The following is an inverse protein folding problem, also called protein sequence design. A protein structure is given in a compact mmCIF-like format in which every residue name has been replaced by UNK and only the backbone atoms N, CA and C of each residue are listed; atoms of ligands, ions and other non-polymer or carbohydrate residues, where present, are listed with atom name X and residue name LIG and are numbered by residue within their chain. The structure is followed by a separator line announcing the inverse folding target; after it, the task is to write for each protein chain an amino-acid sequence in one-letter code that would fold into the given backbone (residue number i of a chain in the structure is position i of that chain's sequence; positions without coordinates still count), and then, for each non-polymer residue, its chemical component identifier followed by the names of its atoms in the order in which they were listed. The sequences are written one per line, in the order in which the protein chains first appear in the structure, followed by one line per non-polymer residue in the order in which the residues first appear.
data_IF_823852404163
#
_entry.id   IF_823852404163
#
_cell.length_a   1.000
_cell.length_b   1.000
_cell.length_c   1.000
_cell.angle_alpha   90.00
_cell.angle_beta   90.00
_cell.angle_gamma   90.00
#
_symmetry.space_group_name_H-M   'P 1'
#
loop_
_entity.id
_entity.type
_entity.pdbx_description
1 polymer ?
#
# COMPACT_ATOMS: atom_id res chain seq x y z
N UNK A 1 4.53 -62.60 45.57
CA UNK A 1 4.11 -61.42 45.04
C UNK A 1 3.75 -61.58 43.58
N UNK A 2 2.69 -61.49 42.94
CA UNK A 2 2.02 -61.55 41.87
C UNK A 2 2.26 -61.01 41.07
N UNK A 3 2.92 -61.39 39.50
CA UNK A 3 3.37 -61.44 38.69
C UNK A 3 2.14 -60.80 37.50
N UNK A 4 1.19 -61.12 37.86
CA UNK A 4 0.06 -60.64 37.20
C UNK A 4 -0.46 -58.71 37.80
N UNK A 5 -0.24 -58.50 39.01
CA UNK A 5 -0.08 -57.08 39.31
C UNK A 5 0.92 -56.17 39.01
N UNK A 6 2.39 -56.97 38.17
CA UNK A 6 3.37 -56.05 37.91
C UNK A 6 2.89 -55.89 35.90
N UNK A 7 2.05 -56.66 35.93
CA UNK A 7 2.30 -56.87 34.49
C UNK A 7 1.45 -55.23 33.78
N UNK A 8 -0.25 -55.04 34.96
CA UNK A 8 -0.79 -54.13 34.92
C UNK A 8 -0.44 -52.92 35.29
N UNK A 9 0.36 -52.72 35.82
CA UNK A 9 1.34 -51.30 36.41
C UNK A 9 2.33 -50.89 35.07
N UNK A 10 2.59 -52.07 34.31
CA UNK A 10 3.91 -51.85 33.25
C UNK A 10 3.58 -51.50 31.62
N UNK A 11 1.54 -51.95 32.19
CA UNK A 11 0.89 -51.89 30.58
C UNK A 11 0.67 -50.37 30.48
N UNK A 12 -0.11 -49.92 31.73
CA UNK A 12 -0.09 -48.07 31.79
C UNK A 12 0.94 -47.44 31.97
N UNK A 13 2.16 -47.66 32.20
CA UNK A 13 3.22 -46.70 32.13
C UNK A 13 3.78 -46.78 30.51
N UNK A 14 3.63 -47.40 29.53
CA UNK A 14 3.81 -47.64 28.31
C UNK A 14 2.99 -46.53 27.56
N UNK A 15 1.21 -46.74 28.26
CA UNK A 15 0.66 -46.17 26.93
C UNK A 15 0.43 -44.09 27.92
N UNK A 16 1.15 -43.88 28.92
CA UNK A 16 1.46 -42.48 29.27
C UNK A 16 2.75 -41.81 28.87
N UNK A 17 2.42 -40.91 27.88
CA UNK A 17 3.63 -39.71 27.61
C UNK A 17 4.87 -39.92 26.45
N UNK A 18 4.29 -41.11 25.57
CA UNK A 18 4.60 -41.14 23.92
C UNK A 18 4.06 -39.75 23.69
N UNK A 19 3.22 -38.71 23.98
CA UNK A 19 3.12 -37.66 23.36
C UNK A 19 4.74 -36.62 23.53
N UNK A 20 5.42 -37.10 22.65
CA UNK A 20 6.71 -36.09 22.52
C UNK A 20 6.15 -35.07 21.41
N UNK A 21 5.42 -34.02 21.87
CA UNK A 21 4.87 -33.06 21.28
C UNK A 21 6.22 -32.72 20.35
N UNK A 22 6.01 -32.90 19.18
CA UNK A 22 6.86 -32.13 17.51
C UNK A 22 5.88 -30.97 17.68
N UNK A 23 6.61 -30.24 18.36
CA UNK A 23 6.42 -28.18 17.90
C UNK A 23 7.35 -28.32 16.92
N UNK A 24 6.27 -28.10 15.64
CA UNK A 24 6.99 -27.59 14.71
C UNK A 24 7.88 -26.51 14.75
N UNK A 25 9.19 -26.51 14.10
CA UNK A 25 9.97 -25.74 14.65
C UNK A 25 9.89 -24.64 13.59
N UNK A 26 9.75 -23.32 14.40
CA UNK A 26 9.25 -21.88 14.11
C UNK A 26 10.07 -21.53 12.75
N UNK A 27 9.46 -20.96 11.63
CA UNK A 27 9.83 -20.92 10.19
C UNK A 27 8.81 -19.85 9.51
N UNK A 28 9.63 -19.16 8.48
CA UNK A 28 8.56 -18.33 7.64
C UNK A 28 9.46 -18.76 6.51
N UNK A 29 8.66 -18.10 5.31
CA UNK A 29 9.27 -18.76 4.16
C UNK A 29 8.80 -17.27 3.22
N UNK A 30 9.22 -16.68 2.14
CA UNK A 30 8.64 -16.15 1.07
C UNK A 30 8.50 -16.55 -0.25
N UNK A 31 7.37 -16.04 -0.90
CA UNK A 31 6.73 -16.75 -1.74
C UNK A 31 8.10 -15.98 -3.48
N UNK A 32 7.87 -16.59 -4.35
CA UNK A 32 8.42 -16.08 -5.65
C UNK A 32 8.10 -15.05 -6.32
N UNK A 33 9.06 -13.62 -6.16
CA UNK A 33 8.64 -12.35 -6.39
C UNK A 33 8.82 -11.87 -7.93
N UNK A 34 10.19 -12.78 -8.36
CA UNK A 34 10.27 -13.17 -10.08
C UNK A 34 10.92 -11.73 -10.28
N UNK A 35 11.00 -10.83 -11.70
CA UNK A 35 10.81 -9.82 -12.19
C UNK A 35 10.06 -8.72 -11.60
N UNK A 36 9.98 -7.43 -11.36
CA UNK A 36 9.18 -6.48 -11.28
C UNK A 36 9.77 -5.51 -11.89
N UNK A 37 8.88 -4.08 -12.22
CA UNK A 37 9.31 -2.86 -12.71
C UNK A 37 9.68 -2.41 -11.82
N UNK A 38 10.31 -0.93 -12.14
CA UNK A 38 11.03 0.39 -11.03
C UNK A 38 9.67 1.14 -11.33
N UNK A 39 9.44 1.85 -10.15
CA UNK A 39 8.68 2.91 -9.79
C UNK A 39 7.11 2.10 -9.88
N UNK A 40 7.15 1.21 -9.15
CA UNK A 40 5.62 0.67 -8.99
C UNK A 40 5.55 -0.30 -7.29
N UNK A 41 4.09 -0.09 -7.18
CA UNK A 41 4.27 -0.54 -5.74
C UNK A 41 4.44 -2.49 -5.58
N UNK A 42 4.62 -2.98 -5.52
CA UNK A 42 4.73 -4.53 -5.58
C UNK A 42 4.67 -4.81 -3.80
N UNK A 43 3.46 -5.90 -4.10
CA UNK A 43 3.45 -6.67 -2.02
C UNK A 43 4.25 -7.77 -2.65
N UNK A 44 5.21 -8.43 -1.78
CA UNK A 44 5.82 -9.13 -1.24
C UNK A 44 5.21 -10.08 -0.04
N UNK A 45 5.10 -11.28 -0.35
CA UNK A 45 4.30 -11.74 0.70
C UNK A 45 4.74 -13.55 0.82
N UNK A 46 4.35 -14.21 2.23
CA UNK A 46 5.21 -15.27 2.20
C UNK A 46 3.52 -16.29 3.13
N UNK A 47 4.04 -17.42 3.57
CA UNK A 47 3.65 -18.09 4.83
C UNK A 47 4.72 -18.16 5.99
N UNK A 48 3.79 -18.51 7.22
CA UNK A 48 4.97 -18.54 8.64
C UNK A 48 3.75 -19.94 9.36
N UNK A 49 4.72 -20.59 10.19
CA UNK A 49 4.07 -21.42 11.40
C UNK A 49 3.85 -20.46 12.85
N UNK A 50 4.14 -19.01 12.65
CA UNK A 50 4.09 -18.03 13.76
C UNK A 50 2.57 -18.02 14.02
N UNK A 51 1.81 -17.54 15.31
CA UNK A 51 0.87 -16.50 15.41
C UNK A 51 0.80 -15.82 14.55
N UNK A 52 -1.26 -15.60 14.25
CA UNK A 52 -0.94 -14.16 13.77
C UNK A 52 -0.84 -12.91 15.22
N UNK A 53 -0.79 -11.74 14.53
CA UNK A 53 -0.12 -10.75 15.42
C UNK A 53 1.38 -10.60 15.61
N UNK A 54 1.88 -11.85 15.79
CA UNK A 54 3.56 -11.56 15.28
C UNK A 54 3.78 -10.44 14.40
N UNK A 55 5.15 -10.17 14.78
CA UNK A 55 5.80 -9.24 14.07
C UNK A 55 7.20 -9.67 13.05
N UNK A 56 7.00 -9.47 11.68
CA UNK A 56 7.88 -9.64 10.73
C UNK A 56 8.72 -8.29 10.39
N UNK A 57 10.41 -8.23 10.51
CA UNK A 57 10.53 -7.46 9.72
C UNK A 57 11.34 -7.69 8.36
N UNK A 58 10.72 -6.87 7.36
CA UNK A 58 11.05 -7.14 6.17
C UNK A 58 12.39 -5.85 5.56
N UNK A 59 13.33 -6.69 5.05
CA UNK A 59 14.36 -5.53 4.88
C UNK A 59 14.47 -6.03 3.35
N UNK A 60 14.57 -5.08 2.14
CA UNK A 60 15.21 -5.14 0.90
C UNK A 60 16.20 -4.52 0.56
N UNK A 61 17.02 -4.88 -0.10
CA UNK A 61 18.68 -4.27 -0.41
C UNK A 61 18.98 -4.51 -1.42
N UNK A 62 19.76 -3.92 -2.60
CA UNK A 62 20.30 -3.90 -3.31
C UNK A 62 21.71 -5.05 -3.33
N UNK A 63 21.57 -6.00 -4.44
CA UNK A 63 22.72 -6.82 -3.98
C UNK A 63 24.25 -6.42 -4.82
N UNK A 64 24.19 -5.28 -5.43
CA UNK A 64 25.08 -4.28 -5.91
C UNK A 64 25.28 -3.30 -5.32
N UNK A 65 26.64 -3.03 -4.91
CA UNK A 65 27.21 -1.88 -4.58
C UNK A 65 28.01 -1.42 -5.67
N UNK A 66 27.33 -0.79 -6.68
CA UNK A 66 27.98 -0.04 -8.09
C UNK A 66 28.43 1.03 -7.17
N UNK A 67 30.42 1.42 -7.87
CA UNK A 67 30.86 2.53 -7.53
C UNK A 67 29.82 3.79 -7.96
N UNK A 68 29.01 4.41 -7.01
CA UNK A 68 28.44 5.91 -7.53
C UNK A 68 28.98 6.85 -8.02
N UNK A 69 28.60 7.69 -8.37
CA UNK A 69 29.77 8.82 -8.76
C UNK A 69 29.44 9.27 -7.91
N UNK A 70 30.32 10.67 -7.20
CA UNK A 70 30.06 11.34 -5.83
C UNK A 70 29.39 12.53 -6.85
N UNK A 71 28.42 12.78 -7.89
CA UNK A 71 28.12 13.82 -8.46
C UNK A 71 26.25 13.45 -8.58
N UNK A 72 26.17 11.81 -8.86
CA UNK A 72 25.16 11.13 -9.15
C UNK A 72 24.07 11.27 -7.60
N UNK A 73 22.23 11.12 -7.75
CA UNK A 73 21.85 11.40 -6.93
C UNK A 73 21.79 9.69 -6.19
N UNK A 74 21.72 9.84 -4.79
CA UNK A 74 21.89 8.86 -3.87
C UNK A 74 21.45 7.62 -3.96
N UNK A 75 22.62 6.46 -3.96
CA UNK A 75 22.91 5.31 -4.09
C UNK A 75 21.60 4.42 -3.79
N UNK A 76 21.93 3.04 -4.42
CA UNK A 76 20.75 2.45 -5.22
C UNK A 76 20.13 2.56 -3.67
N UNK A 77 18.28 2.68 -4.06
CA UNK A 77 17.61 2.76 -2.85
C UNK A 77 17.16 1.10 -2.19
N UNK A 78 16.81 1.06 -0.85
CA UNK A 78 16.13 -0.04 -0.43
C UNK A 78 14.61 0.14 0.28
N UNK A 79 14.26 -0.79 0.42
CA UNK A 79 12.99 -0.53 2.11
C UNK A 79 12.90 -1.53 2.85
N UNK A 80 12.95 -1.11 4.21
CA UNK A 80 12.32 -1.76 5.61
C UNK A 80 10.81 -1.24 5.79
N UNK A 81 10.76 -2.64 6.35
CA UNK A 81 9.01 -2.29 7.59
C UNK A 81 9.02 -3.39 8.20
N UNK A 82 8.06 -3.45 8.44
CA UNK A 82 7.29 -4.60 9.88
C UNK A 82 5.98 -5.03 8.93
N UNK A 83 6.23 -6.29 8.44
CA UNK A 83 4.79 -6.85 8.47
C UNK A 83 4.21 -7.50 9.66
N UNK A 84 2.66 -7.68 9.58
CA UNK A 84 1.66 -8.61 10.63
C UNK A 84 1.33 -9.56 10.39
N UNK A 85 1.90 -10.97 10.92
CA UNK A 85 1.38 -12.14 10.22
C UNK A 85 -0.15 -12.31 10.67
N UNK A 86 -1.14 -12.96 9.74
CA UNK A 86 -2.36 -12.86 9.91
C UNK A 86 -2.45 -14.48 9.67
N UNK A 87 -4.03 -14.89 10.21
CA UNK A 87 -4.19 -15.41 10.12
C UNK A 87 -4.59 -16.50 8.15
N UNK A 88 -3.94 -17.50 8.39
CA UNK A 88 -3.74 -18.12 7.09
C UNK A 88 -4.92 -19.01 6.63
N UNK A 89 -4.55 -20.15 5.70
CA UNK A 89 -5.18 -21.36 5.98
C UNK A 89 -4.90 -22.39 7.02
N UNK A 90 -5.60 -23.69 7.27
CA UNK A 90 -5.58 -24.37 8.05
C UNK A 90 -3.91 -25.62 8.12
N UNK A 91 -3.18 -24.95 7.20
CA UNK A 91 -1.55 -25.19 6.97
C UNK A 91 -0.53 -24.60 6.92
N UNK A 92 -1.32 -22.92 7.27
CA UNK A 92 0.24 -22.12 7.81
C UNK A 92 -0.49 -20.24 7.51
N UNK A 93 -0.14 -19.82 8.78
CA UNK A 93 -0.45 -18.53 8.42
C UNK A 93 0.38 -17.48 7.09
N UNK A 94 0.28 -16.39 7.23
CA UNK A 94 0.42 -15.34 5.81
C UNK A 94 0.74 -14.51 6.24
N UNK A 95 1.51 -13.62 5.59
CA UNK A 95 2.04 -11.97 6.14
C UNK A 95 2.59 -11.49 4.47
N UNK A 96 2.09 -10.19 4.50
CA UNK A 96 2.04 -9.29 3.43
C UNK A 96 3.18 -7.84 3.88
N UNK A 97 3.85 -7.24 2.63
CA UNK A 97 4.14 -5.92 2.87
C UNK A 97 4.20 -5.57 1.54
N UNK A 98 4.01 -4.51 1.44
CA UNK A 98 3.87 -3.43 0.20
C UNK A 98 5.30 -3.06 0.55
N UNK A 99 6.07 -2.96 -0.89
CA UNK A 99 6.99 -2.36 -1.08
C UNK A 99 7.13 -1.38 -2.72
N UNK A 100 7.40 -0.10 -2.09
CA UNK A 100 7.56 1.18 -2.83
C UNK A 100 8.66 0.57 -4.11
N UNK A 101 9.05 0.70 -5.15
CA UNK A 101 10.14 0.82 -5.70
C UNK A 101 10.44 1.78 -7.09
N UNK A 102 9.71 3.26 -5.74
CA UNK A 102 10.43 4.38 -6.47
C UNK A 102 11.66 4.50 -5.80
N UNK A 103 12.73 4.91 -6.78
CA UNK A 103 13.96 5.37 -7.00
C UNK A 103 14.80 3.95 -6.96
N UNK A 104 13.89 2.74 -6.87
CA UNK A 104 14.78 1.31 -7.17
C UNK A 104 15.65 1.28 -8.17
N UNK A 105 16.90 1.38 -8.55
CA UNK A 105 17.81 1.15 -10.04
C UNK A 105 17.45 -0.26 -10.59
N UNK A 106 17.83 -0.58 -11.72
CA UNK A 106 17.28 -1.96 -12.36
C UNK A 106 18.33 -2.47 -11.62
N UNK A 107 18.59 -3.69 -11.39
CA UNK A 107 19.12 -4.59 -10.59
C UNK A 107 18.63 -5.74 -9.92
N UNK A 108 19.59 -6.52 -9.44
CA UNK A 108 18.96 -7.62 -8.33
C UNK A 108 19.10 -6.90 -6.72
N UNK A 109 17.90 -7.19 -6.40
CA UNK A 109 17.93 -7.07 -4.88
C UNK A 109 17.74 -8.38 -3.52
N UNK A 110 17.66 -8.34 -2.72
CA UNK A 110 17.53 -9.27 -1.59
C UNK A 110 16.84 -8.65 -1.01
N UNK A 111 15.57 -9.37 -0.36
CA UNK A 111 14.82 -9.58 0.75
C UNK A 111 15.12 -10.72 1.82
N UNK A 112 15.06 -9.70 2.91
CA UNK A 112 15.27 -10.43 4.18
C UNK A 112 14.03 -10.27 4.89
N UNK A 113 13.58 -11.64 5.64
CA UNK A 113 12.65 -11.81 6.70
C UNK A 113 13.01 -12.39 7.78
N UNK A 114 12.86 -11.35 8.93
CA UNK A 114 13.10 -11.75 10.18
C UNK A 114 12.26 -11.57 11.00
N UNK A 115 11.72 -12.44 12.18
CA UNK A 115 11.08 -12.56 13.31
C UNK A 115 11.37 -11.89 14.27
N UNK A 116 10.92 -10.55 15.03
CA UNK A 116 11.20 -9.86 15.93
C UNK A 116 11.54 -10.55 16.84
N UNK A 117 10.50 -12.01 17.56
CA UNK A 117 11.04 -12.20 18.94
C UNK A 117 11.23 -13.86 19.23
N UNK A 118 11.88 -13.98 18.01
CA UNK A 118 12.75 -15.69 17.86
C UNK A 118 13.66 -15.70 16.50
N UNK A 119 14.02 -16.62 15.90
CA UNK A 119 14.73 -17.04 15.23
C UNK A 119 14.44 -17.59 13.54
N UNK A 120 12.63 -17.40 13.37
CA UNK A 120 12.41 -17.75 12.15
C UNK A 120 12.95 -16.60 10.73
N UNK A 121 13.52 -16.81 9.94
CA UNK A 121 14.34 -16.02 9.02
C UNK A 121 14.29 -16.77 8.03
N UNK A 122 14.19 -15.58 6.50
CA UNK A 122 14.14 -16.39 5.54
C UNK A 122 14.23 -15.10 4.11
N UNK A 123 15.40 -15.84 3.40
CA UNK A 123 16.02 -15.28 2.51
C UNK A 123 15.37 -14.90 0.61
N UNK A 124 15.16 -14.46 -0.07
CA UNK A 124 14.95 -14.20 -1.29
C UNK A 124 15.60 -13.55 -2.09
N UNK A 125 16.14 -13.47 -3.85
CA UNK A 125 16.32 -12.61 -4.77
C UNK A 125 15.23 -12.17 -5.73
N UNK A 126 15.39 -10.32 -6.06
CA UNK A 126 14.25 -10.46 -7.25
C UNK A 126 15.41 -9.91 -8.16
N UNK A 127 14.51 -9.12 -9.10
CA UNK A 127 15.17 -8.38 -10.15
C UNK A 127 14.72 -7.11 -10.62
N UNK A 128 14.82 -5.75 -10.40
CA UNK A 128 13.90 -5.24 -11.10
C UNK A 128 14.21 -4.59 -12.24
N UNK A 129 13.46 -4.36 -13.14
CA UNK A 129 13.77 -4.02 -14.65
C UNK A 129 13.13 -2.71 -14.58
N UNK A 130 14.12 -1.96 -15.89
CA UNK A 130 13.63 -0.68 -16.23
C UNK A 130 12.51 -0.38 -16.70
N UNK A 131 11.04 1.04 -16.08
CA UNK A 131 9.88 1.49 -16.40
C UNK A 131 10.25 1.69 -17.79
N UNK A 132 9.00 1.02 -18.78
CA UNK A 132 8.74 1.25 -19.78
C UNK A 132 8.61 2.78 -19.93
N UNK A 133 9.01 3.77 -20.70
CA UNK A 133 9.13 5.16 -21.07
C UNK A 133 7.96 5.47 -21.24
N UNK A 134 7.39 6.31 -20.29
CA UNK A 134 6.25 6.97 -20.48
C UNK A 134 6.03 8.05 -22.38
N UNK A 135 5.48 7.20 -23.54
CA UNK A 135 5.39 7.84 -24.10
C UNK A 135 4.28 8.78 -24.41
N UNK A 136 5.27 10.05 -24.62
CA UNK A 136 4.52 11.19 -24.72
C UNK A 136 3.07 11.14 -25.62
N UNK A 137 2.10 11.05 -24.66
CA UNK A 137 0.75 11.20 -25.19
C UNK A 137 0.79 12.51 -25.65
N UNK A 138 0.73 12.46 -27.37
CA UNK A 138 0.38 13.94 -28.16
C UNK A 138 -0.68 14.82 -27.41
N UNK A 139 -0.31 16.08 -26.66
CA UNK A 139 -1.24 16.59 -26.31
C UNK A 139 -2.19 16.68 -27.45
N UNK A 140 -3.12 16.47 -28.04
CA UNK A 140 -3.81 16.94 -29.37
C UNK A 140 -4.49 18.23 -29.14
N UNK A 141 -3.74 19.44 -29.35
CA UNK A 141 -4.60 20.93 -29.45
C UNK A 141 -5.16 20.67 -30.39
N UNK A 142 -6.75 20.61 -29.78
CA UNK A 142 -8.10 20.72 -29.98
C UNK A 142 -7.86 22.14 -30.78
N UNK A 143 -7.89 22.46 -32.26
CA UNK A 143 -8.09 23.64 -33.01
C UNK A 143 -8.97 24.57 -31.93
N UNK A 144 -8.86 25.52 -31.79
CA UNK A 144 -9.15 26.61 -31.12
C UNK A 144 -10.19 27.03 -32.28
N UNK A 145 -11.46 26.68 -32.03
CA UNK A 145 -12.78 27.38 -32.61
C UNK A 145 -12.84 28.80 -32.31
N UNK A 146 -12.16 29.78 -32.90
CA UNK A 146 -12.95 31.01 -33.17
C UNK A 146 -14.27 31.19 -33.51
N UNK A 147 -15.04 31.32 -32.61
CA UNK A 147 -16.29 31.38 -32.38
C UNK A 147 -16.92 32.89 -33.61
N UNK A 148 -17.19 32.53 -34.50
CA UNK A 148 -18.08 33.38 -35.44
C UNK A 148 -18.94 34.17 -34.42
N UNK A 149 -18.71 35.45 -34.29
CA UNK A 149 -19.77 36.02 -33.23
C UNK A 149 -21.58 36.17 -34.44
N UNK A 150 -22.63 35.94 -33.87
CA UNK A 150 -23.81 35.74 -34.65
C UNK A 150 -24.19 37.40 -35.36
N UNK A 151 -24.16 37.09 -36.72
CA UNK A 151 -25.07 38.25 -37.54
C UNK A 151 -25.48 39.15 -36.33
N UNK A 152 -25.11 40.75 -36.04
CA UNK A 152 -25.89 41.65 -35.36
C UNK A 152 -26.97 41.67 -36.13
N UNK A 153 -28.67 41.91 -35.85
CA UNK A 153 -29.92 42.01 -37.01
C UNK A 153 -29.88 43.79 -36.67
N UNK A 154 -30.16 44.07 -37.80
CA UNK A 154 -30.54 45.58 -37.96
C UNK A 154 -32.10 45.98 -36.87
N UNK A 155 -32.09 46.61 -36.28
CA UNK A 155 -33.12 47.36 -35.69
C UNK A 155 -34.29 47.50 -36.57
N UNK A 156 -35.67 47.15 -36.51
CA UNK A 156 -37.14 47.56 -36.97
C UNK A 156 -37.21 48.52 -36.79
N UNK A 157 -37.86 49.34 -36.95
CA UNK A 157 -38.78 50.82 -36.74
C UNK A 157 -39.46 50.46 -35.77
N UNK A 158 -39.33 51.05 -34.53
CA UNK A 158 -40.48 51.12 -33.45
C UNK A 158 -41.77 51.90 -33.95
N UNK A 159 -42.79 51.03 -33.37
CA UNK A 159 -44.31 51.60 -33.48
C UNK A 159 -44.07 53.04 -31.98
N UNK A 160 -44.75 54.15 -32.53
CA UNK A 160 -45.22 55.21 -31.95
C UNK A 160 -45.40 55.22 -30.61
N UNK A 161 -45.55 55.91 -29.58
CA UNK A 161 -45.84 55.73 -27.64
C UNK A 161 -47.18 56.38 -27.80
N UNK A 162 -47.61 55.15 -26.61
CA UNK A 162 -48.91 55.69 -25.88
C UNK A 162 -48.30 55.52 -24.54
N UNK A 163 -48.44 57.08 -24.32
CA UNK A 163 -48.34 57.30 -23.14
C UNK A 163 -49.07 56.75 -21.75
N UNK A 164 -48.82 56.31 -20.34
CA UNK A 164 -48.76 56.05 -19.03
C UNK A 164 -47.95 55.51 -18.08
N UNK A 165 -47.32 55.92 -17.60
CA UNK A 165 -47.47 56.88 -16.27
C UNK A 165 -45.98 56.56 -15.32
N UNK A 166 -45.70 57.17 -14.09
CA UNK A 166 -44.72 56.79 -13.81
C UNK A 166 -44.55 56.44 -12.49
N UNK A 167 -43.43 55.60 -12.40
CA UNK A 167 -42.88 54.89 -10.83
C UNK A 167 -41.14 55.06 -10.99
N UNK A 168 -40.85 56.07 -10.04
CA UNK A 168 -39.67 56.29 -9.78
C UNK A 168 -39.72 56.13 -8.03
N UNK A 169 -38.44 55.79 -7.08
CA UNK A 169 -36.74 54.81 -7.19
C UNK A 169 -36.40 54.53 -6.21
N UNK A 170 -35.68 53.83 -5.78
CA UNK A 170 -34.45 54.13 -4.65
C UNK A 170 -34.60 52.69 -3.28
N UNK A 171 -33.33 52.45 -3.38
CA UNK A 171 -32.41 52.61 -2.09
C UNK A 171 -32.59 51.36 -1.63
N UNK A 172 -31.03 50.14 -1.25
CA UNK A 172 -30.17 50.17 -0.12
C UNK A 172 -31.03 48.88 0.63
N UNK A 173 -29.98 48.22 1.44
CA UNK A 173 -28.78 48.29 2.26
C UNK A 173 -28.48 46.78 2.90
N UNK A 174 -27.29 47.19 2.94
CA UNK A 174 -26.09 46.47 4.12
C UNK A 174 -26.87 44.82 5.12
N UNK A 175 -26.34 43.93 5.29
CA UNK A 175 -25.69 43.44 6.87
C UNK A 175 -24.82 42.64 6.53
N UNK A 176 -23.60 42.77 7.45
CA UNK A 176 -22.98 41.53 8.01
C UNK A 176 -23.47 40.96 9.53
N UNK A 177 -22.87 39.39 10.11
CA UNK A 177 -23.46 39.06 10.87
C UNK A 177 -22.70 38.08 11.52
N UNK A 178 -22.05 38.53 12.79
CA UNK A 178 -20.86 37.67 13.21
C UNK A 178 -21.86 36.45 14.73
N UNK A 179 -20.68 35.58 14.99
CA UNK A 179 -20.23 34.78 16.62
C UNK A 179 -21.30 34.38 16.67
N UNK A 180 -20.90 33.19 17.07
CA UNK A 180 -21.38 32.02 17.87
C UNK A 180 -20.79 30.40 18.47
N UNK A 181 -19.83 31.48 19.37
CA UNK A 181 -19.21 30.38 20.76
C UNK A 181 -19.98 29.35 21.25
N UNK A 182 -18.85 28.42 22.04
CA UNK A 182 -19.14 27.64 23.46
C UNK A 182 -20.61 26.84 22.34
N UNK A 183 -20.68 25.20 23.11
CA UNK A 183 -20.03 24.79 24.25
C UNK A 183 -19.61 23.22 24.20
N UNK A 184 -18.25 23.49 25.18
CA UNK A 184 -17.86 21.79 25.55
C UNK A 184 -18.37 21.46 26.63
N UNK A 185 -18.44 20.29 26.69
CA UNK A 185 -18.97 19.17 27.66
C UNK A 185 -19.86 18.35 28.50
N UNK A 186 -20.68 17.69 28.31
CA UNK A 186 -20.96 16.73 29.10
C UNK A 186 -19.84 15.33 28.43
#
# INVERSE_FOLDING_TARGET
MNVRKLAGVAAVLVLAAWICGTAAAQGTSINEIGMVTANETITIGGTTNLAPGNHLIVTVTPVGFEPTNKSAPDGAAGASGTAVVQEGNATANTWSFPVDTSGFEPGEYTVTVEWVEGDATASTTFTVTEAPAATPTATVTAPTVTATAPPTTAPEPSPTPTAAGPALPLAAAFAAGLAGYLVRRR
#
